data_IF_376160576080
#
_entry.id   IF_376160576080
#
_cell.length_a   1.000
_cell.length_b   1.000
_cell.length_c   1.000
_cell.angle_alpha   90.00
_cell.angle_beta   90.00
_cell.angle_gamma   90.00
#
_symmetry.space_group_name_H-M   'P 1'
#
loop_
_entity.id
_entity.type
_entity.pdbx_description
1 polymer ?
#
# COMPACT_ATOMS: atom_id res chain seq x y z
N UNK A 1 0.97 1.36 -1.08
CA UNK A 1 1.69 0.78 -2.34
C UNK A 1 0.39 0.88 -3.71
N UNK A 2 -0.52 1.43 -3.64
CA UNK A 2 -1.09 1.69 -4.67
C UNK A 2 -1.41 2.70 -5.32
N UNK A 3 -0.68 3.22 -5.66
CA UNK A 3 -0.14 4.75 -6.30
C UNK A 3 -0.71 4.52 -8.04
N UNK A 4 -1.25 5.67 -8.89
CA UNK A 4 -1.38 5.86 -10.24
C UNK A 4 0.07 4.99 -11.09
N UNK A 5 -0.40 4.23 -11.62
CA UNK A 5 0.78 3.43 -12.66
C UNK A 5 0.51 3.82 -14.00
N UNK A 6 -0.30 4.87 -14.45
CA UNK A 6 -0.99 5.20 -15.91
C UNK A 6 0.42 5.89 -15.87
N UNK A 7 0.60 5.69 -17.82
CA UNK A 7 1.26 6.68 -18.39
C UNK A 7 0.47 7.27 -19.14
N UNK A 8 1.12 8.36 -19.48
CA UNK A 8 0.98 9.35 -20.47
C UNK A 8 1.08 8.47 -22.32
N UNK A 9 2.58 8.22 -22.33
CA UNK A 9 3.49 7.71 -22.94
C UNK A 9 3.22 6.25 -23.50
N UNK A 10 3.21 5.59 -24.32
CA UNK A 10 2.70 4.03 -24.62
C UNK A 10 3.95 3.19 -24.31
N UNK A 11 5.40 4.19 -24.36
CA UNK A 11 6.58 3.26 -24.77
C UNK A 11 7.58 3.79 -23.11
N UNK A 12 6.65 4.65 -22.32
CA UNK A 12 7.10 4.77 -20.36
C UNK A 12 6.48 4.16 -19.66
N UNK A 13 5.49 3.12 -20.24
CA UNK A 13 4.92 2.25 -19.14
C UNK A 13 5.35 1.55 -18.10
N UNK A 14 4.97 1.49 -16.72
CA UNK A 14 5.98 0.72 -15.78
C UNK A 14 5.72 -0.92 -16.00
N UNK A 15 6.50 -1.37 -16.35
CA UNK A 15 6.53 -2.82 -16.89
C UNK A 15 7.23 -3.75 -15.82
N UNK A 16 6.29 -4.52 -15.85
CA UNK A 16 7.17 -6.08 -14.85
C UNK A 16 6.80 -7.16 -15.75
N UNK A 17 7.62 -7.98 -15.64
CA UNK A 17 7.61 -9.45 -16.32
C UNK A 17 7.57 -9.93 -15.22
N UNK A 18 7.14 -11.34 -15.24
CA UNK A 18 6.85 -12.52 -14.32
C UNK A 18 6.26 -13.70 -14.74
N UNK A 19 7.37 -14.63 -14.86
CA UNK A 19 6.85 -16.02 -15.45
C UNK A 19 6.81 -15.85 -16.61
N UNK A 20 7.52 -15.03 -17.51
CA UNK A 20 7.67 -14.93 -18.79
C UNK A 20 5.75 -13.84 -19.66
N UNK A 21 5.41 -13.33 -19.22
CA UNK A 21 4.73 -12.60 -19.02
C UNK A 21 4.90 -11.19 -18.23
N UNK A 22 4.67 -10.26 -19.84
CA UNK A 22 4.36 -9.03 -19.36
C UNK A 22 3.08 -8.65 -18.94
N UNK A 23 3.28 -7.65 -17.57
CA UNK A 23 2.00 -7.05 -17.11
C UNK A 23 2.43 -5.26 -16.69
N UNK A 24 1.40 -3.92 -17.27
CA UNK A 24 1.22 -2.95 -17.20
C UNK A 24 0.01 -2.31 -16.63
N UNK A 25 0.27 -1.35 -15.82
CA UNK A 25 -0.88 -0.66 -15.09
C UNK A 25 -1.09 -1.54 -13.51
N UNK A 26 -1.91 -1.27 -13.37
CA UNK A 26 -2.62 -1.76 -11.83
C UNK A 26 -1.78 -3.75 -11.45
N UNK A 27 -1.65 -4.55 -12.40
CA UNK A 27 -0.80 -5.80 -12.85
C UNK A 27 0.38 -5.55 -12.67
N UNK A 28 1.03 -4.62 -12.89
CA UNK A 28 2.57 -4.57 -12.84
C UNK A 28 2.84 -4.40 -11.39
N UNK A 29 1.96 -3.95 -10.17
CA UNK A 29 2.05 -3.98 -8.85
C UNK A 29 1.90 -5.38 -8.50
N UNK A 30 0.79 -6.23 -9.01
CA UNK A 30 0.82 -7.96 -8.55
C UNK A 30 1.96 -8.53 -9.28
N UNK A 31 2.27 -7.95 -9.92
CA UNK A 31 3.44 -9.29 -10.39
C UNK A 31 4.53 -8.54 -10.27
N UNK A 32 5.16 -7.62 -9.38
CA UNK A 32 5.86 -7.44 -8.18
C UNK A 32 6.30 -7.66 -7.36
N UNK A 33 4.97 -8.27 -6.63
CA UNK A 33 4.17 -8.76 -5.15
C UNK A 33 4.89 -10.30 -5.59
N UNK A 34 4.32 -10.71 -6.24
CA UNK A 34 4.41 -11.89 -6.47
C UNK A 34 5.59 -12.32 -6.93
N UNK A 35 6.67 -11.63 -7.54
CA UNK A 35 7.68 -11.42 -8.11
C UNK A 35 8.53 -11.94 -6.42
N UNK A 36 8.58 -10.51 -5.72
CA UNK A 36 9.32 -10.77 -4.79
C UNK A 36 8.84 -11.99 -3.76
N UNK A 37 7.74 -12.15 -3.56
CA UNK A 37 7.18 -13.41 -2.55
C UNK A 37 7.60 -14.27 -3.27
N UNK A 38 8.40 -15.10 -4.79
CA UNK A 38 8.88 -16.10 -5.40
C UNK A 38 10.01 -16.18 -4.85
N UNK A 39 10.81 -14.58 -4.88
CA UNK A 39 12.40 -14.34 -4.41
C UNK A 39 12.47 -15.04 -3.16
N UNK A 40 11.46 -15.45 -2.14
CA UNK A 40 11.38 -15.49 -0.80
C UNK A 40 11.40 -14.01 0.16
N UNK A 41 11.05 -12.88 -0.48
CA UNK A 41 10.73 -11.57 0.40
C UNK A 41 9.49 -11.67 1.17
N UNK A 42 9.71 -11.64 2.57
CA UNK A 42 8.90 -11.85 3.73
C UNK A 42 7.70 -10.66 3.57
N UNK A 43 7.23 -10.18 2.21
CA UNK A 43 6.26 -9.33 2.02
C UNK A 43 4.69 -9.03 2.56
N UNK A 44 4.50 -10.46 3.42
CA UNK A 44 3.27 -10.58 4.11
C UNK A 44 3.51 -10.12 5.63
N UNK A 45 4.99 -10.07 5.98
CA UNK A 45 5.04 -9.87 7.16
C UNK A 45 5.27 -8.34 7.65
N UNK A 46 4.09 -7.99 8.43
CA UNK A 46 4.04 -6.29 9.17
C UNK A 46 5.58 -5.95 9.33
N UNK A 47 6.32 -6.97 10.49
CA UNK A 47 8.03 -6.84 10.56
C UNK A 47 8.87 -6.39 9.72
N UNK A 48 8.63 -7.09 8.35
CA UNK A 48 9.57 -6.57 7.24
C UNK A 48 8.77 -5.35 6.63
N UNK A 49 7.83 -4.74 6.39
CA UNK A 49 7.66 -3.55 5.82
C UNK A 49 8.18 -2.54 6.94
N UNK A 50 7.53 -2.46 8.38
CA UNK A 50 8.16 -1.82 8.98
C UNK A 50 9.65 -1.21 9.39
N UNK A 51 10.56 -2.17 8.50
CA UNK A 51 11.85 -2.02 8.53
C UNK A 51 12.98 -2.28 7.32
N UNK A 52 11.82 -2.37 6.21
CA UNK A 52 12.39 -1.97 5.03
C UNK A 52 13.03 -0.84 4.13
N UNK A 53 13.97 -1.48 3.48
CA UNK A 53 14.91 0.16 3.32
C UNK A 53 14.52 0.37 1.45
N UNK A 54 14.96 1.63 1.34
CA UNK A 54 14.39 1.99 -0.07
C UNK A 54 15.28 1.05 -0.86
N UNK A 55 16.26 0.63 -0.96
CA UNK A 55 16.98 -0.32 -1.39
C UNK A 55 16.53 -1.57 -1.63
N UNK A 56 15.86 -1.99 -0.78
CA UNK A 56 14.81 -3.51 -0.53
C UNK A 56 13.46 -3.16 -1.81
N UNK A 57 12.42 -2.10 -1.21
CA UNK A 57 11.81 -1.57 -1.84
C UNK A 57 11.70 -1.42 -3.42
N UNK A 58 13.14 -0.37 -3.68
CA UNK A 58 13.37 -0.77 -4.74
C UNK A 58 13.34 -1.52 -5.72
N UNK A 59 14.42 -2.69 -4.95
CA UNK A 59 14.23 -4.38 -6.04
C UNK A 59 12.71 -4.91 -5.97
N UNK A 60 12.15 -4.74 -4.94
CA UNK A 60 10.87 -5.23 -4.81
C UNK A 60 9.99 -4.78 -5.96
N UNK A 61 9.68 -3.50 -6.18
CA UNK A 61 8.75 -2.76 -7.54
C UNK A 61 10.02 -2.45 -8.27
N UNK A 62 10.86 -3.06 -8.48
CA UNK A 62 12.08 -2.73 -9.72
C UNK A 62 11.40 -3.06 -11.12
N UNK A 63 11.15 -1.92 -11.59
CA UNK A 63 10.44 -1.79 -13.49
C UNK A 63 11.62 -2.55 -14.35
N UNK A 64 10.87 -3.41 -15.10
CA UNK A 64 11.92 -3.89 -16.42
C UNK A 64 11.49 -3.11 -17.90
N UNK A 65 11.18 -2.07 -17.16
CA UNK A 65 11.85 -1.13 -18.31
C UNK A 65 11.93 1.00 -17.45
N UNK A 66 12.24 1.74 -18.30
CA UNK A 66 12.71 3.17 -17.75
C UNK A 66 12.08 3.62 -16.86
N UNK A 67 10.63 3.14 -16.80
CA UNK A 67 10.01 4.25 -15.97
C UNK A 67 10.18 4.06 -14.19
N UNK A 68 10.56 5.05 -13.97
CA UNK A 68 10.87 5.64 -12.39
C UNK A 68 9.21 5.64 -11.78
N UNK A 69 9.19 5.79 -10.39
CA UNK A 69 7.91 6.17 -9.68
C UNK A 69 8.36 6.30 -7.95
N UNK A 70 7.04 7.30 -7.65
CA UNK A 70 7.45 7.36 -6.38
C UNK A 70 8.00 6.45 -5.16
N UNK A 71 9.30 6.28 -4.94
CA UNK A 71 9.63 5.17 -3.77
C UNK A 71 9.13 5.73 -2.42
N UNK A 72 9.89 6.88 -2.02
CA UNK A 72 10.39 7.77 -1.38
C UNK A 72 8.69 7.42 -0.07
N UNK A 73 7.61 8.03 -0.84
CA UNK A 73 6.08 8.19 -0.66
C UNK A 73 5.50 7.08 0.00
N UNK A 74 6.24 5.66 -1.45
CA UNK A 74 5.83 4.17 -0.76
C UNK A 74 6.55 3.95 0.54
N UNK A 75 7.75 4.06 0.35
CA UNK A 75 8.62 3.56 1.94
C UNK A 75 7.75 4.13 2.86
N UNK A 76 7.44 5.81 2.90
CA UNK A 76 6.93 6.51 4.10
C UNK A 76 5.58 5.20 4.96
N UNK A 77 4.89 5.26 3.64
CA UNK A 77 3.71 4.65 3.46
C UNK A 77 3.48 3.36 4.39
N UNK A 78 4.59 2.50 4.02
CA UNK A 78 4.70 1.25 4.63
C UNK A 78 5.66 1.26 5.79
N UNK A 79 5.92 1.97 5.95
CA UNK A 79 6.67 2.47 7.55
C UNK A 79 5.79 2.49 8.72
N UNK A 80 4.47 2.98 8.27
CA UNK A 80 3.43 2.91 8.80
C UNK A 80 2.91 1.69 9.40
N UNK A 81 3.05 0.45 8.87
CA UNK A 81 3.23 -1.06 9.53
C UNK A 81 3.37 -1.09 11.08
N UNK A 82 4.28 -0.24 11.38
CA UNK A 82 5.07 0.26 12.31
C UNK A 82 3.93 0.04 13.97
N UNK A 83 2.49 0.83 13.34
CA UNK A 83 1.77 0.81 14.11
C UNK A 83 0.79 -0.43 14.50
N UNK A 84 0.89 -1.37 13.18
CA UNK A 84 0.30 -2.41 13.55
C UNK A 84 0.94 -3.40 14.63
N UNK A 85 2.53 -3.24 14.49
CA UNK A 85 2.83 -3.94 15.55
C UNK A 85 2.96 -3.50 16.78
N UNK A 86 2.98 -1.54 17.18
CA UNK A 86 2.90 -0.76 18.60
C UNK A 86 1.38 -1.51 19.05
N UNK A 87 0.19 -1.19 18.39
CA UNK A 87 -1.21 -1.15 18.46
C UNK A 87 -1.83 -2.26 18.48
N UNK A 88 -1.83 -3.11 17.31
CA UNK A 88 -2.60 -4.15 16.84
C UNK A 88 -2.07 -5.41 16.95
N UNK A 89 -0.28 -6.03 17.70
CA UNK A 89 0.00 -7.15 17.89
C UNK A 89 0.36 -7.08 16.79
N UNK A 90 1.14 -6.77 15.72
CA UNK A 90 1.29 -7.19 14.28
C UNK A 90 0.63 -7.62 13.25
N UNK A 91 -0.90 -7.22 13.58
CA UNK A 91 -1.98 -8.32 12.65
C UNK A 91 -3.14 -7.42 12.33
N UNK A 92 -3.35 -7.16 11.41
CA UNK A 92 -4.84 -6.23 11.14
C UNK A 92 -5.64 -7.05 11.73
N UNK A 93 -5.79 -8.27 11.66
CA UNK A 93 -6.99 -9.04 12.60
C UNK A 93 -7.34 -8.65 13.96
N UNK A 94 -6.69 -8.00 14.47
CA UNK A 94 -6.78 -7.12 15.77
C UNK A 94 -7.69 -5.97 15.56
N UNK A 95 -7.19 -5.32 14.12
CA UNK A 95 -8.13 -4.19 13.95
C UNK A 95 -9.68 -4.58 14.38
N UNK A 96 -9.70 -5.89 12.98
CA UNK A 96 -10.93 -6.48 12.83
C UNK A 96 -11.50 -6.51 13.93
N UNK A 97 -10.87 -7.44 15.05
CA UNK A 97 -11.36 -7.98 16.43
C UNK A 97 -12.10 -6.90 16.92
N UNK A 98 -11.35 -5.83 17.39
CA UNK A 98 -11.49 -4.38 18.38
C UNK A 98 -13.15 -3.55 17.78
N UNK A 99 -13.09 -4.50 16.15
CA UNK A 99 -14.18 -3.32 15.76
C UNK A 99 -15.63 -4.33 16.16
N UNK A 100 -15.96 -5.30 16.68
CA UNK A 100 -16.98 -5.77 17.03
C UNK A 100 -18.11 -6.20 16.09
N UNK A 101 -17.41 -6.52 15.01
CA UNK A 101 -18.19 -6.85 14.03
C UNK A 101 -19.10 -5.64 13.04
N UNK A 102 -18.54 -4.57 13.32
CA UNK A 102 -19.13 -2.76 12.69
C UNK A 102 -18.11 -2.43 11.99
N UNK A 103 -18.64 -2.45 10.91
CA UNK A 103 -17.99 -1.74 9.44
C UNK A 103 -17.94 -0.26 9.80
N UNK A 104 -18.42 0.74 11.11
CA UNK A 104 -18.29 1.58 10.88
C UNK A 104 -16.98 2.15 12.27
N UNK A 105 -17.39 1.27 13.25
CA UNK A 105 -15.92 0.95 13.90
C UNK A 105 -14.26 0.37 13.55
N UNK A 106 -14.65 -0.32 12.23
CA UNK A 106 -13.42 -0.87 11.54
C UNK A 106 -12.87 0.97 10.86
N UNK A 107 -13.32 1.43 9.83
CA UNK A 107 -13.38 2.88 9.43
C UNK A 107 -12.97 3.80 10.46
N UNK A 108 -13.40 3.63 11.62
CA UNK A 108 -13.29 5.17 13.00
C UNK A 108 -11.45 4.26 13.00
N UNK A 109 -11.43 3.22 13.45
CA UNK A 109 -10.42 2.64 14.03
C UNK A 109 -8.80 2.70 13.16
N UNK A 110 -9.30 2.40 11.44
CA UNK A 110 -8.43 2.67 10.42
C UNK A 110 -8.06 3.81 10.43
N UNK A 111 -8.75 4.95 10.30
CA UNK A 111 -8.40 6.64 10.14
C UNK A 111 -8.11 6.86 11.39
N UNK A 112 -8.14 6.63 12.49
CA UNK A 112 -7.79 7.54 14.12
C UNK A 112 -5.94 6.57 13.70
N UNK A 113 -5.87 5.48 13.66
CA UNK A 113 -4.65 5.00 13.52
C UNK A 113 -3.69 4.84 12.40
N UNK A 114 -4.50 5.17 10.99
CA UNK A 114 -3.57 4.95 9.97
C UNK A 114 -3.54 5.93 8.98
N UNK A 115 -2.61 7.19 9.28
CA UNK A 115 -2.68 8.44 8.37
C UNK A 115 -2.61 8.22 6.57
N UNK A 116 -1.92 7.55 6.15
CA UNK A 116 -2.26 7.18 4.95
C UNK A 116 -3.58 6.63 4.54
N UNK A 117 -4.76 6.26 5.30
CA UNK A 117 -6.46 6.27 5.20
C UNK A 117 -7.17 7.69 5.21
N UNK A 118 -6.36 8.61 5.43
CA UNK A 118 -6.79 10.52 6.24
C UNK A 118 -7.34 10.72 4.87
N UNK A 119 -7.40 10.44 3.99
CA UNK A 119 -8.14 11.58 2.79
C UNK A 119 -8.91 12.59 3.33
N UNK A 120 -8.23 13.81 4.12
CA UNK A 120 -8.96 14.95 4.31
C UNK A 120 -8.39 16.28 3.74
N UNK A 121 -8.66 17.10 3.55
CA UNK A 121 -8.38 18.42 3.35
C UNK A 121 -9.43 19.40 3.63
N UNK A 122 -9.48 20.89 3.54
CA UNK A 122 -9.72 22.19 3.59
C UNK A 122 -10.60 22.34 2.30
N UNK A 123 -11.93 22.52 2.62
CA UNK A 123 -12.77 23.08 1.26
C UNK A 123 -13.56 24.61 1.40
N UNK A 124 -12.62 25.62 1.23
CA UNK A 124 -13.90 27.35 1.54
C UNK A 124 -13.83 27.13 2.92
N UNK A 125 -12.61 26.90 3.49
CA UNK A 125 -12.51 26.79 5.68
C UNK A 125 -13.14 25.87 6.07
N UNK A 126 -13.62 25.19 4.83
CA UNK A 126 -14.55 23.32 5.54
C UNK A 126 -13.49 22.52 6.06
N UNK A 127 -13.19 21.80 7.00
CA UNK A 127 -12.74 20.20 6.66
C UNK A 127 -13.78 19.55 5.99
N UNK A 128 -13.35 18.70 4.86
CA UNK A 128 -13.93 17.65 4.19
C UNK A 128 -12.99 16.42 4.38
N UNK A 129 -13.78 15.08 4.37
CA UNK A 129 -13.34 13.91 4.97
C UNK A 129 -13.89 13.14 3.46
N UNK A 130 -13.02 12.54 3.19
CA UNK A 130 -14.04 11.06 1.48
C UNK A 130 -13.77 9.92 2.69
N UNK A 131 -12.96 9.42 3.36
CA UNK A 131 -12.23 8.42 3.69
C UNK A 131 -12.39 7.02 2.65
N UNK A 132 -12.10 7.32 1.42
CA UNK A 132 -12.48 6.41 0.46
C UNK A 132 -11.66 5.41 0.55
N UNK A 133 -10.58 5.32 0.53
CA UNK A 133 -9.24 3.96 0.89
C UNK A 133 -10.01 3.49 2.00
N UNK A 134 -10.44 3.99 3.51
CA UNK A 134 -10.86 3.36 4.95
C UNK A 134 -12.42 2.63 4.10
N UNK A 135 -13.00 3.42 3.48
CA UNK A 135 -14.48 2.67 3.20
C UNK A 135 -14.19 1.31 2.20
N UNK A 136 -13.16 1.32 1.15
CA UNK A 136 -12.77 0.13 0.29
C UNK A 136 -12.02 -1.04 1.16
N UNK A 137 -11.33 -0.82 2.32
CA UNK A 137 -10.41 -1.23 3.08
C UNK A 137 -11.83 -2.12 4.30
N UNK A 138 -12.90 -1.85 4.51
CA UNK A 138 -13.76 -2.21 5.39
C UNK A 138 -14.89 -2.84 4.59
N UNK A 139 -14.75 -2.79 3.10
CA UNK A 139 -15.66 -3.39 2.25
C UNK A 139 -15.41 -4.57 1.59
N UNK A 140 -13.72 -4.41 1.75
CA UNK A 140 -13.01 -6.03 1.05
C UNK A 140 -12.73 -6.98 2.21
#
# INVERSE_FOLDING_TARGET
LNFSFWSENEDKKYLVNYKGKDYTGYWSLCAAMNRALDEGIPLTSASYYSCITLDQLNHVLRSDSDTSHPMEERLDILHQTKILMEKFGGSFLNCVKMSHNSATKLLQLVVDSFPSYRDEGTFKGKKVAFYKRAQILVGD
#
